data_IF_756658550192
#
_entry.id   IF_756658550192
#
_cell.length_a   1.000
_cell.length_b   1.000
_cell.length_c   1.000
_cell.angle_alpha   90.00
_cell.angle_beta   90.00
_cell.angle_gamma   90.00
#
_symmetry.space_group_name_H-M   'P 1'
#
loop_
_entity.id
_entity.type
_entity.pdbx_description
1 polymer ?
#
# COMPACT_ATOMS: atom_id res chain seq x y z
N UNK A 1 -0.51 5.87 6.96
CA UNK A 1 0.32 4.90 6.62
C UNK A 1 1.14 4.61 5.79
N UNK A 2 2.62 4.98 5.65
CA UNK A 2 3.40 5.03 3.86
C UNK A 2 3.87 3.25 3.57
N UNK A 3 2.80 2.89 2.54
CA UNK A 3 3.40 1.31 2.24
C UNK A 3 4.73 1.94 1.47
N UNK A 4 5.90 0.73 1.69
CA UNK A 4 7.01 1.42 0.99
C UNK A 4 7.71 0.06 0.51
N UNK A 5 8.38 0.38 -0.66
CA UNK A 5 8.95 -0.99 -1.36
C UNK A 5 10.18 -0.84 -0.90
N UNK A 6 10.73 -1.86 -0.09
CA UNK A 6 12.17 -2.15 0.04
C UNK A 6 13.11 -2.77 -0.79
N UNK A 7 13.92 -1.80 -1.64
CA UNK A 7 14.68 -2.79 -2.85
C UNK A 7 16.12 -2.98 -2.25
N UNK A 8 16.81 -3.96 -1.97
CA UNK A 8 17.98 -4.31 -1.27
C UNK A 8 18.86 -4.69 -2.74
N UNK A 9 19.42 -3.78 -3.05
CA UNK A 9 20.27 -4.28 -4.37
C UNK A 9 21.93 -4.35 -3.89
N UNK A 10 22.45 -5.70 -4.78
CA UNK A 10 23.67 -6.42 -4.11
C UNK A 10 24.94 -5.19 -4.57
N UNK A 11 24.91 -4.36 -6.02
CA UNK A 11 25.63 -3.74 -6.60
C UNK A 11 26.28 -2.27 -5.89
N UNK A 12 26.02 -2.33 -4.27
CA UNK A 12 26.76 -1.62 -3.18
C UNK A 12 27.12 -1.81 -2.43
N UNK A 13 25.87 -3.04 -1.58
CA UNK A 13 25.95 -3.89 -0.48
C UNK A 13 25.13 -2.34 0.26
N UNK A 14 23.99 -2.37 0.25
CA UNK A 14 23.09 -1.20 0.64
C UNK A 14 22.02 -1.05 0.97
N UNK A 15 20.94 -0.58 1.52
CA UNK A 15 19.42 -1.01 1.98
C UNK A 15 18.76 0.09 1.47
N UNK A 16 18.28 0.65 0.28
CA UNK A 16 17.17 1.64 -0.06
C UNK A 16 15.99 1.62 0.21
N UNK A 17 14.97 1.99 0.71
CA UNK A 17 14.13 2.34 1.25
C UNK A 17 13.06 3.48 0.43
N UNK A 18 12.20 2.84 -0.44
CA UNK A 18 11.60 3.89 -1.45
C UNK A 18 10.21 3.69 -1.08
N UNK A 19 9.96 5.28 -1.20
CA UNK A 19 7.96 5.61 -1.49
C UNK A 19 7.61 5.04 -1.88
N UNK A 20 6.37 5.10 -2.66
CA UNK A 20 5.61 4.79 -3.64
C UNK A 20 5.70 5.46 -4.96
N UNK A 21 5.93 6.97 -4.77
CA UNK A 21 6.13 7.50 -5.89
C UNK A 21 7.88 7.25 -6.89
N UNK A 22 8.67 6.50 -6.09
CA UNK A 22 10.11 5.91 -6.57
C UNK A 22 10.85 6.57 -5.57
N UNK A 23 10.23 7.75 -4.99
CA UNK A 23 11.66 8.52 -4.00
C UNK A 23 12.37 8.04 -3.20
N UNK A 24 13.63 7.58 -3.22
CA UNK A 24 14.59 7.37 -1.57
C UNK A 24 14.27 8.30 -0.21
N UNK A 25 13.21 7.47 0.60
CA UNK A 25 13.62 7.47 1.55
C UNK A 25 14.42 7.61 2.67
N UNK A 26 14.94 6.64 2.65
CA UNK A 26 16.47 5.65 3.71
C UNK A 26 17.36 5.53 2.70
N UNK A 27 18.46 5.37 2.65
CA UNK A 27 20.17 4.64 2.39
C UNK A 27 20.38 4.15 3.30
N UNK A 28 20.69 3.06 3.87
CA UNK A 28 21.54 2.35 5.28
C UNK A 28 22.26 1.15 5.05
N UNK A 29 22.82 0.74 5.75
CA UNK A 29 23.12 -0.97 6.02
C UNK A 29 22.72 -1.58 6.55
N UNK A 30 22.43 -2.90 6.27
CA UNK A 30 21.33 -3.77 7.08
C UNK A 30 21.96 -5.01 7.24
N UNK A 31 21.29 -6.04 8.07
CA UNK A 31 21.57 -7.55 8.40
C UNK A 31 20.83 -8.09 6.91
N UNK A 32 19.92 -7.22 6.23
CA UNK A 32 19.39 -7.86 5.22
C UNK A 32 20.55 -8.59 4.35
N UNK A 33 20.38 -9.70 3.28
CA UNK A 33 20.75 -10.23 2.62
C UNK A 33 21.19 -8.97 1.49
N UNK A 34 22.40 -8.96 0.88
CA UNK A 34 22.88 -7.52 0.21
C UNK A 34 22.67 -6.42 0.92
N UNK A 35 21.82 -5.85 1.92
CA UNK A 35 21.75 -4.98 3.02
C UNK A 35 22.96 -4.66 3.74
N UNK A 36 24.60 -5.12 3.11
CA UNK A 36 25.07 -3.98 3.86
C UNK A 36 26.72 -5.12 2.60
N UNK A 37 27.87 -4.57 2.90
CA UNK A 37 29.09 -4.87 2.50
C UNK A 37 29.33 -6.91 3.33
N UNK A 38 28.83 -7.15 4.77
CA UNK A 38 29.23 -8.33 4.91
C UNK A 38 27.50 -9.12 4.77
N UNK A 39 26.58 -8.57 4.30
CA UNK A 39 25.67 -9.59 4.24
C UNK A 39 25.52 -9.63 2.65
N UNK A 40 26.46 -9.13 1.71
CA UNK A 40 27.09 -8.86 0.38
C UNK A 40 27.89 -10.50 0.26
N UNK A 41 27.05 -11.35 -0.44
CA UNK A 41 28.24 -12.54 -0.73
C UNK A 41 28.36 -12.80 -2.37
N UNK A 42 27.79 -12.22 -3.52
CA UNK A 42 27.57 -12.62 -4.55
C UNK A 42 27.01 -10.70 -5.12
N UNK A 43 27.61 -10.67 -6.49
CA UNK A 43 27.36 -9.31 -7.46
C UNK A 43 25.58 -9.18 -7.71
N UNK A 44 25.09 -10.73 -7.90
CA UNK A 44 23.44 -10.65 -8.64
C UNK A 44 22.68 -11.01 -7.78
N UNK A 45 23.06 -11.17 -6.37
CA UNK A 45 21.81 -10.93 -5.41
C UNK A 45 21.36 -10.10 -4.56
N UNK A 46 19.72 -9.95 -4.78
CA UNK A 46 19.36 -8.79 -4.04
C UNK A 46 18.47 -9.37 -3.72
N UNK A 47 17.40 -8.15 -2.40
CA UNK A 47 16.66 -8.55 -1.82
C UNK A 47 15.43 -7.65 -2.50
N UNK A 48 14.02 -7.69 -2.38
CA UNK A 48 13.14 -7.09 -2.10
C UNK A 48 12.13 -7.14 -1.36
N UNK A 49 11.85 -6.23 -0.49
CA UNK A 49 10.64 -6.63 0.53
C UNK A 49 9.48 -5.40 0.52
N UNK A 50 8.16 -5.86 0.81
CA UNK A 50 7.24 -4.82 1.18
C UNK A 50 6.47 -4.49 2.25
N UNK A 51 7.43 -3.55 3.18
CA UNK A 51 7.27 -2.80 4.49
C UNK A 51 6.23 -1.86 4.59
N UNK A 52 6.14 -1.82 5.17
CA UNK A 52 5.47 -0.63 6.03
C UNK A 52 6.13 -0.10 7.37
N UNK A 53 7.34 1.31 7.27
CA UNK A 53 8.16 1.62 8.49
C UNK A 53 7.15 2.47 8.99
N UNK A 54 7.57 2.27 10.68
CA UNK A 54 7.43 3.45 11.93
C UNK A 54 8.33 3.87 11.78
N UNK A 55 8.03 4.88 12.24
CA UNK A 55 9.69 6.03 12.42
C UNK A 55 9.59 6.35 14.08
N UNK A 56 8.61 5.75 15.10
CA UNK A 56 8.84 6.19 16.55
C UNK A 56 9.35 5.41 16.73
N UNK A 57 9.59 3.72 16.84
CA UNK A 57 10.12 2.59 16.92
C UNK A 57 11.06 2.05 15.61
N UNK A 58 11.67 2.94 15.06
CA UNK A 58 12.89 2.56 13.68
C UNK A 58 12.65 1.34 12.73
N UNK A 59 11.34 0.60 13.24
CA UNK A 59 10.98 -0.48 11.92
C UNK A 59 10.41 -0.97 11.16
N UNK A 60 10.99 -1.18 10.08
CA UNK A 60 10.72 -1.56 9.08
C UNK A 60 9.40 -3.34 9.32
N UNK A 61 8.44 -2.70 9.35
CA UNK A 61 7.18 -4.42 9.25
C UNK A 61 7.14 -4.84 8.17
N UNK A 62 7.73 -5.70 7.59
CA UNK A 62 7.60 -6.78 6.70
C UNK A 62 6.11 -7.16 6.22
N UNK A 63 5.99 -6.66 5.54
CA UNK A 63 4.06 -7.45 5.05
C UNK A 63 4.54 -8.52 3.90
N UNK A 64 5.77 -8.24 3.30
CA UNK A 64 5.56 -9.37 1.68
C UNK A 64 6.91 -9.31 1.74
N UNK A 65 7.84 -10.86 0.52
CA UNK A 65 9.05 -10.84 -0.10
C UNK A 65 8.74 -11.00 -1.62
N UNK A 66 9.07 -9.94 -2.33
CA UNK A 66 9.06 -10.88 -3.65
C UNK A 66 10.62 -11.16 -4.26
N UNK A 67 11.60 -10.92 -3.80
CA UNK A 67 12.54 -11.47 -3.71
C UNK A 67 13.51 -11.82 -3.10
N UNK A 68 14.22 -12.94 -2.48
CA UNK A 68 15.08 -13.15 -1.20
C UNK A 68 16.47 -13.76 -1.60
N UNK A 69 17.62 -12.74 -1.48
CA UNK A 69 18.84 -13.41 -2.26
C UNK A 69 18.56 -14.01 -3.88
N UNK A 70 18.10 -13.02 -4.07
CA UNK A 70 17.57 -13.36 -5.98
C UNK A 70 16.63 -14.45 -6.44
N UNK A 71 16.45 -14.99 -5.48
CA UNK A 71 15.12 -16.11 -5.92
C UNK A 71 14.14 -15.18 -5.52
N UNK A 72 13.41 -14.97 -7.35
CA UNK A 72 12.16 -13.95 -7.29
C UNK A 72 10.99 -15.38 -6.55
N UNK A 73 10.17 -14.42 -6.12
CA UNK A 73 9.09 -15.03 -5.23
C UNK A 73 7.44 -15.02 -5.72
N UNK A 74 7.58 -13.82 -6.83
CA UNK A 74 5.92 -13.07 -7.28
C UNK A 74 5.23 -14.05 -8.08
N UNK A 75 5.73 -15.19 -8.00
CA UNK A 75 4.90 -16.45 -9.02
C UNK A 75 4.66 -17.71 -7.67
N UNK A 76 5.14 -17.10 -6.30
CA UNK A 76 4.46 -18.08 -5.19
C UNK A 76 3.34 -17.53 -4.67
N UNK A 77 2.54 -18.54 -3.98
CA UNK A 77 1.37 -18.72 -3.28
C UNK A 77 1.38 -17.38 -2.41
N UNK A 78 0.89 -16.67 -1.99
CA UNK A 78 1.16 -15.58 -0.67
C UNK A 78 0.99 -16.38 0.86
N UNK A 79 0.56 -17.85 1.36
CA UNK A 79 0.77 -18.41 1.88
C UNK A 79 2.44 -18.85 2.32
N UNK A 80 3.02 -19.39 0.46
CA UNK A 80 4.39 -20.04 1.39
C UNK A 80 4.94 -18.51 1.06
N UNK A 81 4.66 -17.06 0.35
CA UNK A 81 5.63 -16.08 0.98
C UNK A 81 5.82 -16.17 2.38
N UNK A 82 5.04 -16.20 2.98
CA UNK A 82 4.38 -15.38 4.35
C UNK A 82 5.01 -16.18 5.27
N UNK A 83 4.90 -17.63 5.11
CA UNK A 83 5.75 -19.16 5.57
C UNK A 83 7.51 -18.52 5.95
N UNK A 84 7.97 -18.54 4.62
CA UNK A 84 9.14 -18.16 4.19
C UNK A 84 9.93 -17.05 4.50
N UNK A 85 9.02 -16.17 4.50
CA UNK A 85 9.76 -14.63 5.26
C UNK A 85 9.79 -14.47 6.58
N UNK A 86 8.96 -15.19 7.16
CA UNK A 86 9.02 -15.02 8.76
C UNK A 86 10.25 -16.71 8.97
N UNK A 87 10.30 -17.08 8.71
CA UNK A 87 11.65 -18.44 8.66
C UNK A 87 12.72 -17.61 8.71
N UNK A 88 12.94 -17.20 6.88
CA UNK A 88 14.00 -16.51 6.75
C UNK A 88 14.33 -15.25 7.53
N UNK A 89 13.36 -14.47 8.27
CA UNK A 89 13.64 -13.14 8.92
C UNK A 89 13.79 -13.55 10.26
N UNK A 90 13.47 -15.37 10.93
CA UNK A 90 13.94 -15.32 12.40
C UNK A 90 15.36 -16.03 12.31
N UNK A 91 15.77 -16.33 10.93
CA UNK A 91 17.47 -16.99 10.97
C UNK A 91 18.58 -15.58 11.63
N UNK A 92 18.32 -14.65 11.35
CA UNK A 92 19.23 -13.42 11.36
C UNK A 92 19.07 -12.29 12.38
N UNK A 93 19.81 -11.27 12.87
CA UNK A 93 19.71 -10.30 13.31
C UNK A 93 19.27 -9.27 12.65
N UNK A 94 18.21 -9.54 11.71
CA UNK A 94 17.34 -8.41 11.11
C UNK A 94 16.39 -7.46 12.06
N UNK A 95 16.09 -8.56 13.14
CA UNK A 95 15.48 -8.20 14.44
C UNK A 95 16.11 -7.19 15.32
N UNK A 96 17.27 -6.98 15.13
CA UNK A 96 18.44 -6.68 16.27
C UNK A 96 18.81 -5.57 16.11
N UNK A 97 18.87 -4.40 16.32
CA UNK A 97 19.35 -2.89 16.47
C UNK A 97 21.11 -3.05 16.43
N UNK A 98 21.45 -2.86 15.59
CA UNK A 98 23.38 -2.61 15.77
C UNK A 98 23.74 -1.72 15.03
N UNK A 99 25.35 -1.23 14.86
CA UNK A 99 25.89 0.03 14.12
C UNK A 99 25.85 -0.07 12.90
N UNK A 100 25.44 -1.70 12.23
CA UNK A 100 25.49 -1.86 10.72
C UNK A 100 23.99 -2.69 10.77
N UNK A 101 22.93 -2.20 11.44
CA UNK A 101 21.41 -2.43 11.27
C UNK A 101 20.40 -1.93 12.11
N UNK A 102 20.66 -0.46 11.58
CA UNK A 102 19.99 1.04 12.44
C UNK A 102 18.53 0.48 12.18
N UNK A 103 18.20 0.04 11.88
CA UNK A 103 16.53 -0.40 11.96
C UNK A 103 16.24 -1.70 11.71
N UNK A 104 14.90 -2.17 12.56
CA UNK A 104 14.77 -3.67 12.61
C UNK A 104 13.78 -4.19 11.72
N UNK A 105 14.01 -5.55 10.99
CA UNK A 105 13.12 -5.66 10.40
C UNK A 105 12.14 -7.02 10.97
N UNK A 106 10.97 -6.76 11.39
CA UNK A 106 10.42 -7.72 11.62
C UNK A 106 9.14 -8.04 10.85
N UNK A 107 8.86 -8.90 11.17
CA UNK A 107 7.32 -9.71 10.29
C UNK A 107 5.68 -9.09 10.47
N UNK A 108 4.94 -8.80 9.89
CA UNK A 108 3.61 -8.09 10.65
C UNK A 108 3.26 -9.74 11.47
N UNK A 109 2.07 -9.68 12.21
CA UNK A 109 1.43 -10.79 12.57
C UNK A 109 0.60 -10.94 11.41
N UNK A 110 0.31 -12.41 11.19
CA UNK A 110 -0.86 -12.90 10.24
C UNK A 110 -1.59 -13.82 11.38
N UNK A 111 -3.00 -13.56 11.23
CA UNK A 111 -3.67 -14.78 11.62
C UNK A 111 -4.62 -15.63 10.55
N UNK A 112 -4.78 -16.82 10.59
CA UNK A 112 -6.32 -17.07 10.01
C UNK A 112 -7.20 -16.58 9.94
N UNK A 113 -8.00 -16.60 9.19
CA UNK A 113 -9.23 -15.70 8.32
C UNK A 113 -10.28 -16.28 9.13
N UNK A 114 -10.07 -16.91 10.20
CA UNK A 114 -11.50 -17.76 10.61
C UNK A 114 -12.57 -16.78 12.19
N UNK A 115 -13.01 -17.05 12.73
CA UNK A 115 -13.77 -16.03 13.13
C UNK A 115 -13.01 -15.59 14.16
N UNK A 116 -12.21 -16.52 15.16
CA UNK A 116 -11.20 -16.58 16.07
C UNK A 116 -10.17 -15.54 15.66
N UNK A 117 -9.75 -16.09 14.39
CA UNK A 117 -8.59 -15.17 14.02
C UNK A 117 -8.42 -13.71 13.68
N UNK A 118 -9.50 -13.24 13.58
CA UNK A 118 -9.98 -11.89 12.31
C UNK A 118 -10.47 -11.56 14.01
N UNK A 119 -10.96 -11.93 14.94
CA UNK A 119 -10.90 -11.14 16.17
C UNK A 119 -9.75 -11.52 17.06
N UNK A 120 -8.48 -11.93 16.77
CA UNK A 120 -7.61 -11.82 17.37
C UNK A 120 -6.94 -10.66 16.95
N UNK A 121 -6.57 -10.30 15.79
CA UNK A 121 -6.09 -9.58 15.09
C UNK A 121 -6.98 -8.12 14.84
N UNK A 122 -8.29 -8.03 15.54
CA UNK A 122 -9.17 -7.15 15.49
C UNK A 122 -9.01 -6.42 16.85
N UNK A 123 -8.44 -6.99 18.12
CA UNK A 123 -8.60 -6.65 19.31
C UNK A 123 -7.67 -6.55 19.83
N UNK A 124 -6.34 -7.29 19.21
CA UNK A 124 -5.12 -7.47 19.96
C UNK A 124 -4.38 -5.58 19.52
N UNK A 125 -3.57 -5.28 20.80
CA UNK A 125 -2.94 -4.33 20.76
C UNK A 125 -1.52 -4.48 20.19
N UNK A 126 -1.07 -3.68 19.48
CA UNK A 126 0.32 -3.68 18.90
C UNK A 126 1.85 -3.29 18.95
N UNK A 127 2.57 -3.33 19.05
CA UNK A 127 3.70 -2.17 19.26
C UNK A 127 3.59 -1.27 18.38
N UNK A 128 3.13 -1.23 17.27
CA UNK A 128 2.89 -0.21 16.17
C UNK A 128 1.65 0.07 16.02
N UNK A 129 1.64 1.37 15.48
CA UNK A 129 -0.56 2.06 15.08
C UNK A 129 -1.00 1.14 13.91
N UNK A 130 -1.94 0.30 14.45
CA UNK A 130 -2.59 -0.56 13.81
C UNK A 130 -3.14 0.54 12.82
N UNK A 131 -3.74 -0.04 11.10
CA UNK A 131 -4.30 1.36 10.34
C UNK A 131 -5.17 0.25 9.53
N UNK A 132 -5.83 -0.51 9.74
CA UNK A 132 -6.64 -1.56 8.94
C UNK A 132 -6.21 -3.30 9.16
N UNK A 133 -6.45 -4.37 8.65
CA UNK A 133 -6.66 -5.41 8.44
C UNK A 133 -6.54 -5.63 7.21
N UNK A 134 -5.49 -6.23 7.04
CA UNK A 134 -5.36 -6.88 5.37
C UNK A 134 -5.74 -8.45 5.65
N UNK A 135 -6.23 -8.75 4.03
CA UNK A 135 -6.87 -10.35 3.84
C UNK A 135 -6.46 -10.18 2.70
N UNK A 136 -5.78 -11.68 3.13
CA UNK A 136 -5.08 -12.11 1.53
C UNK A 136 -5.45 -13.70 1.12
N UNK A 137 -5.79 -13.55 0.11
CA UNK A 137 -6.30 -14.88 -0.68
C UNK A 137 -4.99 -15.95 -0.24
N UNK A 138 -4.97 -16.85 0.41
CA UNK A 138 -3.74 -17.72 0.14
C UNK A 138 -3.20 -18.37 -0.89
N UNK A 139 -3.57 -18.71 -1.85
CA UNK A 139 -3.47 -19.03 -3.38
C UNK A 139 -2.82 -17.94 -3.90
N UNK A 140 -3.07 -16.73 -3.90
CA UNK A 140 -2.79 -15.35 -4.35
C UNK A 140 -1.38 -15.39 -4.91
N UNK A 141 -1.13 -14.69 -6.21
CA UNK A 141 0.60 -14.46 -6.47
C UNK A 141 0.70 -12.83 -6.24
N UNK A 142 1.78 -12.92 -6.36
CA UNK A 142 1.93 -11.25 -5.55
C UNK A 142 2.41 -10.71 -7.63
N UNK A 143 0.59 -9.29 -7.39
CA UNK A 143 0.99 -8.93 -8.42
C UNK A 143 1.25 -7.50 -8.09
N UNK A 144 1.74 -6.12 -9.43
CA UNK A 144 1.86 -5.14 -8.32
C UNK A 144 0.32 -4.64 -9.16
N UNK A 145 0.34 -3.49 -8.39
CA UNK A 145 -1.00 -2.38 -8.24
C UNK A 145 -2.47 -3.17 -7.61
N UNK A 146 -3.70 -3.02 -8.29
CA UNK A 146 -4.31 -3.55 -7.77
C UNK A 146 -4.73 -4.70 -7.71
N UNK A 147 -5.27 -5.66 -6.56
CA UNK A 147 -5.73 -7.16 -6.62
C UNK A 147 -6.80 -6.94 -6.05
N UNK A 148 -8.03 -8.22 -6.35
CA UNK A 148 -8.67 -8.44 -5.55
C UNK A 148 -8.59 -9.51 -5.00
N UNK A 149 -7.74 -10.15 -4.74
CA UNK A 149 -6.75 -11.10 -3.81
C UNK A 149 -6.15 -10.52 -2.93
N UNK A 150 -6.19 -9.26 -2.43
CA UNK A 150 -5.85 -8.28 -1.20
C UNK A 150 -6.67 -7.47 -1.16
N UNK A 151 -7.44 -7.69 0.32
CA UNK A 151 -8.37 -6.70 0.64
C UNK A 151 -7.85 -5.87 2.07
N UNK A 152 -8.39 -4.37 2.10
CA UNK A 152 -7.78 -3.99 3.14
C UNK A 152 -9.32 -3.54 3.79
N UNK A 153 -9.27 -3.59 5.07
CA UNK A 153 -10.35 -3.38 5.85
C UNK A 153 -10.08 -2.03 7.15
N UNK A 154 -10.85 -1.54 7.07
CA UNK A 154 -10.60 0.14 7.95
C UNK A 154 -11.88 0.06 8.35
N UNK A 155 -11.63 0.33 10.28
CA UNK A 155 -13.45 1.12 11.12
C UNK A 155 -12.16 2.52 11.90
N UNK A 156 -13.42 2.63 12.39
CA UNK A 156 -12.55 3.93 13.48
C UNK A 156 -12.04 3.34 14.64
N UNK A 157 -12.08 1.69 14.97
CA UNK A 157 -11.22 1.30 15.52
C UNK A 157 -9.78 0.40 15.26
N UNK A 158 -10.54 0.35 13.86
CA UNK A 158 -8.73 -0.18 13.48
C UNK A 158 -7.72 0.90 12.49
N UNK A 159 -7.96 2.09 12.38
CA UNK A 159 -7.48 3.10 11.76
C UNK A 159 -8.06 4.56 12.25
N UNK A 160 -6.79 5.43 12.67
CA UNK A 160 -7.30 6.63 12.97
C UNK A 160 -7.59 7.74 11.40
N UNK A 161 -7.16 7.34 10.10
CA UNK A 161 -7.72 7.85 9.10
C UNK A 161 -9.18 7.50 8.48
N UNK A 162 -10.10 7.00 9.30
CA UNK A 162 -11.20 5.98 8.74
C UNK A 162 -11.61 7.11 7.72
N UNK A 163 -12.47 8.35 8.32
CA UNK A 163 -12.71 9.45 7.86
C UNK A 163 -12.23 10.95 7.83
N UNK A 164 -11.31 11.25 6.50
CA UNK A 164 -10.21 12.08 6.49
C UNK A 164 -10.69 13.53 6.42
N UNK A 165 -11.86 13.65 5.99
CA UNK A 165 -12.20 14.72 4.98
C UNK A 165 -13.65 14.91 5.38
N UNK A 166 -13.98 16.76 5.43
CA UNK A 166 -15.26 17.32 5.63
C UNK A 166 -15.87 17.08 4.43
N UNK A 167 -15.62 17.38 3.30
CA UNK A 167 -15.82 16.98 2.01
C UNK A 167 -15.31 15.83 1.39
N UNK A 168 -16.22 14.64 0.44
CA UNK A 168 -15.61 14.03 -0.55
C UNK A 168 -14.99 14.53 -1.65
N UNK A 169 -13.68 13.87 -1.78
CA UNK A 169 -13.04 14.04 -2.76
C UNK A 169 -12.22 12.81 -3.00
N UNK A 170 -11.73 13.32 -4.81
CA UNK A 170 -10.89 11.80 -5.19
C UNK A 170 -9.86 12.70 -5.81
N UNK A 171 -8.67 11.72 -6.06
CA UNK A 171 -7.48 12.21 -6.88
C UNK A 171 -7.37 11.23 -7.95
N UNK A 172 -7.46 12.22 -9.35
CA UNK A 172 -7.61 11.29 -10.30
C UNK A 172 -6.41 11.79 -11.37
N UNK A 173 -5.66 10.62 -12.38
CA UNK A 173 -4.29 11.07 -12.96
C UNK A 173 -4.58 11.53 -14.21
N UNK A 174 -3.86 12.56 -14.85
CA UNK A 174 -4.36 13.12 -16.00
C UNK A 174 -3.40 11.75 -17.35
N UNK A 175 -4.17 11.59 -18.43
CA UNK A 175 -3.94 10.80 -19.58
C UNK A 175 -4.15 11.80 -20.74
N UNK A 176 -3.11 11.13 -22.12
CA UNK A 176 -3.06 12.02 -23.25
C UNK A 176 -4.49 12.10 -23.79
N UNK A 177 -5.65 12.22 -23.39
CA UNK A 177 -6.59 12.69 -24.34
C UNK A 177 -7.57 13.79 -22.74
N UNK A 178 -6.56 14.19 -22.34
CA UNK A 178 -7.45 15.19 -21.22
C UNK A 178 -8.30 14.53 -20.44
N UNK A 179 -8.00 13.41 -19.95
CA UNK A 179 -8.97 12.12 -19.66
C UNK A 179 -8.20 12.25 -18.06
N UNK A 180 -9.36 12.67 -16.86
CA UNK A 180 -8.80 12.20 -15.66
C UNK A 180 -9.12 10.76 -15.35
N UNK A 181 -8.35 9.67 -14.79
CA UNK A 181 -8.83 8.55 -14.69
C UNK A 181 -7.76 8.20 -12.96
N UNK A 182 -9.17 7.07 -12.79
CA UNK A 182 -8.72 5.85 -11.51
C UNK A 182 -7.53 4.96 -11.63
N UNK A 183 -7.31 4.90 -10.63
CA UNK A 183 -6.15 4.14 -10.49
C UNK A 183 -6.31 3.02 -10.99
N UNK A 184 -7.64 2.31 -11.22
CA UNK A 184 -8.06 1.46 -12.83
C UNK A 184 -8.47 1.43 -13.86
N UNK A 185 -7.94 2.79 -14.30
CA UNK A 185 -8.07 3.50 -15.35
C UNK A 185 -9.48 3.48 -15.72
N UNK A 186 -10.40 4.00 -14.87
CA UNK A 186 -11.62 4.42 -15.18
C UNK A 186 -12.27 6.11 -15.45
N UNK A 187 -12.25 6.52 -16.05
CA UNK A 187 -12.40 8.07 -16.82
C UNK A 187 -13.32 8.38 -15.98
N UNK A 188 -13.45 9.26 -14.98
CA UNK A 188 -14.45 10.48 -14.56
C UNK A 188 -14.59 11.33 -14.55
N UNK A 189 -13.46 12.64 -15.57
CA UNK A 189 -14.16 13.94 -15.96
C UNK A 189 -12.56 14.03 -17.15
N UNK A 190 -13.51 14.46 -18.15
CA UNK A 190 -12.47 14.86 -19.65
C UNK A 190 -12.69 16.32 -19.41
N UNK A 191 -11.15 16.87 -19.56
CA UNK A 191 -11.30 18.52 -19.46
C UNK A 191 -10.65 18.88 -20.82
N UNK A 192 -11.58 20.12 -20.88
CA UNK A 192 -10.75 21.13 -22.10
C UNK A 192 -9.82 21.49 -21.79
N UNK A 193 -9.35 22.38 -23.15
CA UNK A 193 -7.90 22.68 -23.42
C UNK A 193 -7.75 23.32 -22.54
N UNK A 194 -8.27 24.59 -22.29
CA UNK A 194 -8.31 25.94 -21.69
C UNK A 194 -8.16 25.28 -20.36
N UNK A 195 -8.92 24.82 -19.57
CA UNK A 195 -8.78 24.04 -18.06
C UNK A 195 -7.46 23.21 -17.73
N UNK A 196 -6.59 22.41 -18.77
CA UNK A 196 -5.51 21.98 -18.76
C UNK A 196 -4.32 23.20 -18.65
N UNK A 197 -4.70 23.92 -19.89
CA UNK A 197 -3.51 25.43 -19.75
C UNK A 197 -3.80 25.69 -18.58
N UNK A 198 -4.70 26.68 -18.40
CA UNK A 198 -5.18 26.87 -16.94
C UNK A 198 -4.35 26.84 -15.64
N UNK A 199 -4.64 25.39 -15.76
CA UNK A 199 -4.26 24.53 -14.09
C UNK A 199 -2.66 24.14 -14.32
N UNK A 200 -2.12 24.57 -15.56
CA UNK A 200 -0.45 24.09 -16.00
C UNK A 200 -0.57 22.63 -15.57
N UNK A 201 -1.54 21.79 -15.60
CA UNK A 201 -1.40 20.24 -16.01
C UNK A 201 -0.80 19.55 -16.78
N UNK A 202 -0.09 18.72 -16.95
CA UNK A 202 0.35 18.06 -17.82
C UNK A 202 0.20 16.46 -17.71
N UNK A 203 0.29 15.61 -18.69
CA UNK A 203 0.29 13.82 -18.47
C UNK A 203 0.82 13.49 -17.44
N UNK A 204 0.17 12.73 -16.69
CA UNK A 204 0.81 11.76 -15.78
C UNK A 204 0.74 12.84 -14.68
N UNK A 205 0.12 14.06 -14.19
CA UNK A 205 -0.27 14.73 -13.37
C UNK A 205 -1.43 13.85 -12.77
N UNK A 206 -1.07 14.30 -11.23
CA UNK A 206 -2.43 14.01 -9.93
C UNK A 206 -2.77 15.44 -9.84
N UNK A 207 -4.39 14.86 -9.83
CA UNK A 207 -5.47 16.01 -9.81
C UNK A 207 -6.06 15.96 -8.38
N UNK A 208 -6.15 16.50 -7.63
CA UNK A 208 -7.50 16.56 -6.59
C UNK A 208 -8.76 17.06 -6.85
N UNK A 209 -10.13 16.39 -6.60
CA UNK A 209 -11.15 16.80 -7.57
C UNK A 209 -12.35 16.29 -6.14
N UNK A 210 -13.28 17.65 -5.88
CA UNK A 210 -14.31 17.21 -5.08
C UNK A 210 -15.68 17.03 -5.56
N UNK A 211 -16.43 16.26 -4.97
CA UNK A 211 -17.50 15.74 -5.63
C UNK A 211 -19.12 15.54 -4.67
N UNK A 212 -20.21 15.62 -5.09
CA UNK A 212 -21.24 15.76 -4.79
C UNK A 212 -21.76 14.12 -4.34
N UNK A 213 -21.99 13.60 -5.55
CA UNK A 213 -22.54 12.30 -5.28
C UNK A 213 -21.85 11.65 -6.13
N UNK A 214 -22.20 9.90 -5.57
CA UNK A 214 -21.42 9.10 -6.88
C UNK A 214 -22.70 7.92 -7.53
N UNK A 215 -22.87 7.80 -8.66
CA UNK A 215 -23.84 7.25 -9.31
C UNK A 215 -23.26 6.30 -10.46
N UNK A 216 -24.32 5.47 -10.26
CA UNK A 216 -23.75 4.01 -11.35
C UNK A 216 -25.09 3.60 -12.50
N UNK A 217 -24.17 4.15 -13.44
CA UNK A 217 -25.04 4.29 -14.75
C UNK A 217 -26.07 2.50 -14.92
N UNK A 218 -26.95 2.56 -15.82
CA UNK A 218 -27.28 1.05 -16.17
C UNK A 218 -26.26 -0.07 -16.44
N UNK A 219 -25.23 0.34 -17.06
CA UNK A 219 -24.33 -0.25 -17.33
C UNK A 219 -23.33 -0.64 -16.17
N UNK A 220 -23.32 -0.63 -14.72
CA UNK A 220 -23.04 -0.35 -14.01
C UNK A 220 -21.29 0.15 -13.99
N UNK A 221 -21.08 1.60 -14.81
CA UNK A 221 -20.46 2.04 -15.05
C UNK A 221 -20.43 3.55 -13.93
N UNK A 222 -19.30 3.47 -13.47
CA UNK A 222 -19.27 4.90 -12.26
C UNK A 222 -19.13 6.45 -12.78
N UNK A 223 -19.94 6.90 -12.15
CA UNK A 223 -19.91 8.46 -12.22
C UNK A 223 -20.25 9.14 -11.37
N UNK A 224 -19.54 10.81 -11.40
CA UNK A 224 -19.19 11.36 -9.93
C UNK A 224 -20.18 12.75 -10.61
N UNK A 225 -21.26 13.42 -9.70
CA UNK A 225 -21.72 14.48 -10.21
C UNK A 225 -21.29 15.53 -8.98
N UNK A 226 -21.66 16.80 -9.31
CA UNK A 226 -20.32 17.68 -8.81
C UNK A 226 -19.20 17.60 -8.88
N UNK A 227 -18.74 17.24 -9.50
CA UNK A 227 -17.28 17.19 -9.94
C UNK A 227 -16.38 18.71 -9.68
N UNK A 228 -15.73 19.11 -9.12
CA UNK A 228 -15.34 20.24 -8.93
C UNK A 228 -13.33 20.29 -8.58
N UNK A 229 -12.60 20.90 -9.79
CA UNK A 229 -11.36 20.86 -9.18
C UNK A 229 -10.75 21.63 -8.12
N UNK A 230 -9.52 21.23 -6.84
CA UNK A 230 -9.58 21.49 -5.93
C UNK A 230 -8.12 21.98 -6.04
N UNK A 231 -7.40 21.24 -6.63
CA UNK A 231 -5.87 21.68 -7.21
C UNK A 231 -4.72 20.27 -7.65
N UNK A 232 -4.03 20.65 -8.39
CA UNK A 232 -2.69 19.88 -8.66
C UNK A 232 -2.36 19.11 -7.06
N UNK A 233 -1.88 17.65 -7.23
CA UNK A 233 -1.04 17.31 -5.70
C UNK A 233 0.17 17.61 -6.38
N UNK A 234 1.16 17.19 -5.32
CA UNK A 234 2.37 17.09 -4.73
C UNK A 234 2.91 15.90 -5.82
N UNK A 235 4.17 15.94 -6.50
CA UNK A 235 4.66 14.93 -6.96
C UNK A 235 5.05 14.09 -6.11
N UNK A 236 4.98 14.31 -4.99
CA UNK A 236 5.18 13.12 -4.27
C UNK A 236 4.27 11.63 -3.76
N UNK A 237 3.10 12.31 -4.23
CA UNK A 237 2.09 11.50 -4.33
C UNK A 237 2.23 10.53 -6.36
N UNK A 238 2.40 9.47 -5.54
CA UNK A 238 2.58 8.38 -6.86
C UNK A 238 1.39 8.02 -7.74
N UNK A 239 0.24 7.98 -6.68
CA UNK A 239 -0.74 6.97 -7.33
C UNK A 239 -1.90 7.88 -7.13
N UNK A 240 -2.88 7.68 -8.24
CA UNK A 240 -4.26 8.24 -8.44
C UNK A 240 -4.89 7.02 -7.16
N UNK A 241 -6.37 7.61 -6.94
CA UNK A 241 -7.35 7.12 -5.94
C UNK A 241 -7.85 6.15 -6.92
N UNK A 242 -8.39 4.45 -6.12
CA UNK A 242 -9.13 3.58 -6.85
C UNK A 242 -10.54 4.06 -6.68
N UNK A 243 -11.32 3.42 -7.23
CA UNK A 243 -12.96 4.13 -7.26
C UNK A 243 -13.67 3.13 -6.22
N UNK A 244 -12.94 1.97 -5.82
CA UNK A 244 -13.00 1.02 -4.57
C UNK A 244 -12.53 2.22 -3.29
N UNK A 245 -12.24 3.19 -3.13
CA UNK A 245 -12.02 4.21 -2.27
C UNK A 245 -12.75 5.15 -2.04
N UNK A 246 -13.85 5.68 -3.27
CA UNK A 246 -14.72 6.48 -3.16
C UNK A 246 -15.65 5.30 -2.47
N UNK A 247 -16.09 4.37 -2.58
CA UNK A 247 -17.43 3.34 -2.26
C UNK A 247 -16.80 3.55 -0.87
N UNK A 248 -15.90 2.57 -0.69
CA UNK A 248 -15.37 2.71 0.61
C UNK A 248 -15.72 4.43 1.61
N UNK A 249 -15.04 5.39 1.09
CA UNK A 249 -15.48 6.68 1.60
C UNK A 249 -16.62 6.69 2.08
N UNK A 250 -18.00 7.09 1.10
CA UNK A 250 -19.08 6.73 1.64
C UNK A 250 -19.82 5.49 2.16
N UNK A 251 -19.67 4.33 2.15
CA UNK A 251 -20.22 3.91 3.24
C UNK A 251 -19.71 3.95 4.34
N UNK A 252 -18.44 4.49 4.19
CA UNK A 252 -17.84 4.70 6.23
C UNK A 252 -18.69 5.87 6.31
N UNK A 253 -18.98 6.77 5.41
CA UNK A 253 -19.72 8.15 6.31
C UNK A 253 -21.15 7.56 6.60
N UNK A 254 -21.79 6.84 5.67
CA UNK A 254 -23.39 5.83 5.58
C UNK A 254 -23.64 5.12 6.58
N UNK A 255 -22.72 4.83 8.17
CA UNK A 255 -22.70 4.20 8.89
C UNK A 255 -21.86 2.78 9.27
N UNK A 256 -21.02 2.87 7.55
CA UNK A 256 -20.03 1.71 7.88
C UNK A 256 -20.93 0.23 7.43
N UNK A 257 -19.63 -0.80 7.71
CA UNK A 257 -20.55 -2.45 7.94
C UNK A 257 -19.38 -2.99 9.11
N UNK A 258 -20.09 -3.12 10.00
CA UNK A 258 -19.21 -3.22 11.01
C UNK A 258 -18.90 -4.80 10.85
N UNK A 259 -17.56 -4.82 11.73
CA UNK A 259 -16.54 -6.17 11.78
C UNK A 259 -17.40 -7.23 11.91
N UNK A 260 -18.34 -7.25 12.50
CA UNK A 260 -19.43 -8.29 12.57
C UNK A 260 -20.05 -9.20 11.91
N UNK A 261 -20.19 -8.25 10.83
CA UNK A 261 -20.90 -9.18 9.49
C UNK A 261 -19.89 -9.99 8.74
N UNK A 262 -18.51 -9.72 9.11
CA UNK A 262 -17.25 -10.37 8.17
C UNK A 262 -17.69 -12.06 9.23
N UNK A 263 -17.87 -11.83 10.70
CA UNK A 263 -17.92 -13.17 11.38
C UNK A 263 -19.51 -14.00 11.10
N UNK A 264 -20.49 -13.36 10.21
CA UNK A 264 -21.60 -14.05 9.87
C UNK A 264 -21.63 -15.17 8.74
N UNK A 265 -20.57 -14.73 8.05
CA UNK A 265 -20.37 -15.30 6.70
C UNK A 265 -19.97 -16.59 6.77
N UNK A 266 -19.68 -17.59 7.74
CA UNK A 266 -19.10 -18.59 7.92
C UNK A 266 -19.75 -20.00 8.55
#
# INVERSE_FOLDING_TARGET
MVILYMLCYGDRGSTLARIPSGGILKKFQSALPCGSHKTNRSSDSYCILDCIFQEQDKTFYVLDVMCWKGYLLYNCTTEFRLYWMRDKLSEGATATVTPANPFRFLPIPCYESDPGGVMAAYSTTFSFLKDGLLFYMKAGHYNLGLSPLALVWKDANTSRFFVYSAKLSIVLRLETNNEFVTLEGIVLFTADYDFVQHNELSEGDLANFSFEQHEMDEKQSPHLSGLAFVKRCSPQRALPDSWTKILFQYNARSGGIPIEHILEVW
#
